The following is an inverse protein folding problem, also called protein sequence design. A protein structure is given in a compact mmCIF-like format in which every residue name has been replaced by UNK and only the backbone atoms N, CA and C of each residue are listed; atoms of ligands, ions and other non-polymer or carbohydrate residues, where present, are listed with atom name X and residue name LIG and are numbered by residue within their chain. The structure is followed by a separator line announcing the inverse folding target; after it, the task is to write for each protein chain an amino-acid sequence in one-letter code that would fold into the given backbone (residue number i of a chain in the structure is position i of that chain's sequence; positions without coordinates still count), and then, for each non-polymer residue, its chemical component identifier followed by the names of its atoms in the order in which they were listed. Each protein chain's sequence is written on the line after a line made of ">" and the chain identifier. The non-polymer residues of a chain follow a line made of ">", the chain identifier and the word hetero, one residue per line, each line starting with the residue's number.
data_IF_456593275613
#
_entry.id   IF_456593275613
#
_cell.length_a   1.000
_cell.length_b   1.000
_cell.length_c   1.000
_cell.angle_alpha   90.00
_cell.angle_beta   90.00
_cell.angle_gamma   90.00
#
_symmetry.space_group_name_H-M   'P 1'
#
loop_
_entity.id
_entity.type
_entity.pdbx_description
1 polymer ?
#
# COMPACT_ATOMS: atom_id res chain seq x y z
N UNK A 1 -11.96 -20.17 -12.39
CA UNK A 1 -13.47 -19.77 -12.14
C UNK A 1 -14.31 -20.22 -11.82
N UNK A 2 -14.71 -20.28 -10.41
CA UNK A 2 -15.27 -21.39 -9.45
C UNK A 2 -17.01 -21.36 -10.01
N UNK A 3 -17.50 -22.37 -11.52
CA UNK A 3 -18.52 -22.57 -11.84
C UNK A 3 -20.05 -21.59 -10.54
N UNK A 4 -20.31 -20.13 -10.50
CA UNK A 4 -21.05 -19.90 -9.59
C UNK A 4 -22.69 -20.35 -9.97
N UNK A 5 -22.66 -20.94 -9.03
CA UNK A 5 -24.20 -21.74 -8.79
C UNK A 5 -24.61 -20.46 -8.42
N UNK A 6 -25.84 -19.80 -8.85
CA UNK A 6 -26.46 -19.16 -8.31
C UNK A 6 -27.16 -18.94 -6.94
N UNK A 7 -27.81 -20.12 -6.60
CA UNK A 7 -28.01 -20.41 -5.20
C UNK A 7 -26.81 -20.24 -4.07
N UNK A 8 -25.86 -21.06 -4.17
CA UNK A 8 -24.49 -20.92 -3.55
C UNK A 8 -24.24 -19.23 -3.29
N UNK A 9 -24.12 -18.43 -4.25
CA UNK A 9 -24.24 -16.47 -4.69
C UNK A 9 -25.24 -15.97 -3.78
N UNK A 10 -26.61 -16.58 -4.19
CA UNK A 10 -27.46 -15.82 -2.86
C UNK A 10 -27.19 -16.22 -1.21
N UNK A 11 -26.97 -17.25 -1.20
CA UNK A 11 -26.83 -17.88 0.55
C UNK A 11 -25.23 -17.57 0.85
N UNK A 12 -23.97 -16.93 0.06
CA UNK A 12 -23.40 -16.72 0.47
C UNK A 12 -23.46 -15.00 0.88
N UNK A 13 -24.06 -14.42 -0.18
CA UNK A 13 -24.40 -12.87 0.09
C UNK A 13 -25.60 -12.78 1.39
N UNK A 14 -26.49 -13.71 1.74
CA UNK A 14 -27.13 -13.64 2.79
C UNK A 14 -26.69 -13.98 4.02
N UNK A 15 -25.52 -14.84 4.31
CA UNK A 15 -24.69 -15.14 5.19
C UNK A 15 -23.62 -14.07 5.55
N UNK A 16 -22.89 -13.71 4.60
CA UNK A 16 -22.09 -12.21 4.91
C UNK A 16 -23.26 -11.46 5.85
N UNK A 17 -24.06 -10.91 4.97
CA UNK A 17 -25.03 -9.51 5.73
C UNK A 17 -25.47 -9.68 7.10
N UNK A 18 -25.91 -11.49 7.37
CA UNK A 18 -26.45 -11.72 8.72
C UNK A 18 -25.13 -12.06 9.38
N UNK A 19 -24.31 -11.89 9.31
CA UNK A 19 -23.04 -12.26 10.18
C UNK A 19 -22.17 -11.10 10.43
N UNK A 20 -22.38 -9.97 9.04
CA UNK A 20 -21.72 -8.71 9.80
C UNK A 20 -23.01 -7.88 10.85
N UNK A 21 -24.11 -8.13 10.16
CA UNK A 21 -25.33 -7.35 10.94
C UNK A 21 -25.36 -7.94 12.41
N UNK A 22 -24.91 -9.29 12.51
CA UNK A 22 -25.14 -9.44 14.03
C UNK A 22 -23.86 -9.45 15.23
N UNK A 23 -22.54 -8.97 14.44
CA UNK A 23 -21.25 -9.55 14.66
C UNK A 23 -21.48 -8.12 15.64
N UNK A 24 -21.66 -7.13 15.73
CA UNK A 24 -21.73 -5.90 16.98
C UNK A 24 -22.88 -6.04 17.75
N UNK A 25 -23.85 -6.15 17.47
CA UNK A 25 -25.08 -6.67 18.31
C UNK A 25 -25.30 -7.96 18.83
N UNK A 26 -24.72 -8.94 18.57
CA UNK A 26 -25.19 -10.25 19.34
C UNK A 26 -23.83 -10.59 20.16
N UNK A 27 -22.70 -10.82 19.79
CA UNK A 27 -21.70 -10.93 20.43
C UNK A 27 -21.27 -10.89 21.27
N UNK A 28 -21.14 -9.08 21.59
CA UNK A 28 -20.43 -8.11 22.92
C UNK A 28 -19.68 -8.37 22.87
N UNK A 29 -18.67 -9.33 22.26
CA UNK A 29 -16.88 -9.46 22.62
C UNK A 29 -16.08 -8.29 22.36
N UNK A 30 -15.37 -7.78 22.96
CA UNK A 30 -14.37 -6.28 22.93
C UNK A 30 -13.38 -6.77 22.00
N UNK A 31 -13.25 -8.14 21.77
CA UNK A 31 -12.57 -8.65 20.27
C UNK A 31 -12.85 -8.58 19.07
N UNK A 32 -14.16 -8.66 19.08
CA UNK A 32 -14.56 -8.96 18.31
C UNK A 32 -14.85 -7.15 16.98
N UNK A 33 -14.59 -6.35 18.12
CA UNK A 33 -15.12 -4.71 17.50
C UNK A 33 -14.53 -4.44 16.23
N UNK A 34 -13.10 -4.90 15.99
CA UNK A 34 -12.43 -4.31 14.69
C UNK A 34 -12.28 -5.12 13.75
N UNK A 35 -13.20 -6.34 13.67
CA UNK A 35 -13.06 -7.69 13.18
C UNK A 35 -14.35 -7.25 11.75
N UNK A 36 -13.80 -7.35 10.32
CA UNK A 36 -15.02 -7.19 9.21
C UNK A 36 -14.89 -8.21 8.77
N UNK A 37 -15.82 -8.69 8.24
CA UNK A 37 -16.07 -9.93 6.94
C UNK A 37 -15.53 -9.24 5.39
N UNK A 38 -15.03 -9.84 4.62
CA UNK A 38 -14.68 -9.14 3.37
C UNK A 38 -14.97 -9.99 2.54
N UNK A 39 -15.69 -11.07 2.40
CA UNK A 39 -16.34 -12.16 1.50
C UNK A 39 -16.90 -13.49 2.51
N UNK A 40 -17.79 -13.85 1.75
CA UNK A 40 -18.03 -15.31 2.37
C UNK A 40 -18.39 -16.17 0.48
N UNK A 41 -17.53 -17.54 0.50
CA UNK A 41 -17.73 -18.70 -0.31
C UNK A 41 -18.41 -19.55 0.37
N UNK A 42 -19.15 -20.13 -0.36
CA UNK A 42 -20.24 -21.48 -0.03
C UNK A 42 -20.47 -22.78 -1.13
N UNK A 43 -20.21 -23.46 -0.87
CA UNK A 43 -19.15 -24.58 -1.41
C UNK A 43 -20.51 -25.33 -2.82
N UNK A 44 -20.63 -25.68 -3.65
CA UNK A 44 -22.02 -25.77 -4.61
C UNK A 44 -22.93 -26.83 -3.95
N UNK A 45 -22.18 -27.47 -3.13
CA UNK A 45 -23.29 -29.16 -2.14
C UNK A 45 -24.32 -28.15 -1.23
N UNK A 46 -23.45 -26.95 -0.85
CA UNK A 46 -24.26 -26.01 1.09
C UNK A 46 -24.19 -26.20 1.45
N UNK A 47 -22.96 -27.22 1.88
CA UNK A 47 -22.94 -27.49 3.37
C UNK A 47 -21.52 -26.81 4.08
N UNK A 48 -20.83 -26.40 3.13
CA UNK A 48 -19.76 -25.47 3.62
C UNK A 48 -19.74 -24.45 3.24
N UNK A 49 -19.13 -23.40 4.22
CA UNK A 49 -19.13 -21.84 3.94
C UNK A 49 -18.13 -20.99 4.83
N UNK A 50 -16.64 -20.88 4.01
CA UNK A 50 -15.69 -20.09 4.23
C UNK A 50 -15.98 -18.40 4.53
N UNK A 51 -15.61 -18.49 5.51
CA UNK A 51 -15.85 -17.02 5.83
C UNK A 51 -14.58 -15.89 5.86
N UNK A 52 -13.95 -15.14 4.93
CA UNK A 52 -12.98 -14.41 4.96
C UNK A 52 -13.36 -13.10 5.89
N UNK A 53 -12.30 -12.56 6.90
CA UNK A 53 -12.46 -11.60 8.05
C UNK A 53 -10.83 -11.27 8.03
N UNK A 54 -10.78 -9.98 7.99
CA UNK A 54 -9.71 -9.18 8.34
C UNK A 54 -9.45 -8.11 9.89
N UNK A 55 -8.59 -7.43 10.10
CA UNK A 55 -9.18 -6.73 11.56
C UNK A 55 -8.09 -5.25 11.77
N UNK A 56 -8.75 -4.75 11.84
CA UNK A 56 -7.74 -3.44 11.56
C UNK A 56 -7.40 -2.97 12.57
N UNK A 57 -5.89 -3.42 12.62
CA UNK A 57 -4.98 -3.30 13.96
C UNK A 57 -4.42 -1.62 13.81
N UNK A 58 -4.08 -1.03 14.41
CA UNK A 58 -3.97 0.50 14.44
C UNK A 58 -2.02 0.72 15.34
N UNK A 59 -1.98 -0.70 15.70
CA UNK A 59 -0.69 -0.18 16.99
C UNK A 59 0.60 -1.67 16.85
N UNK A 60 0.88 -2.32 15.61
CA UNK A 60 2.21 -2.89 15.20
C UNK A 60 1.72 -4.15 15.82
N UNK A 61 0.64 -4.69 17.10
CA UNK A 61 0.77 -5.91 17.45
C UNK A 61 -0.45 -6.70 17.07
N UNK A 62 -0.63 -7.07 15.78
CA UNK A 62 -1.29 -7.34 14.83
C UNK A 62 -1.44 -9.35 15.09
N UNK A 63 -0.30 -9.76 15.01
CA UNK A 63 -0.39 -11.20 15.82
C UNK A 63 -1.17 -11.02 16.89
N UNK A 64 -1.25 -10.70 17.61
CA UNK A 64 -1.37 -11.20 19.18
C UNK A 64 -3.17 -10.70 18.79
N UNK A 65 -3.64 -9.93 18.39
CA UNK A 65 -5.30 -9.43 18.14
C UNK A 65 -5.47 -10.25 17.29
N UNK A 66 -5.45 -10.91 16.12
CA UNK A 66 -5.74 -11.63 15.66
C UNK A 66 -5.77 -13.43 15.99
N UNK A 67 -5.25 -13.59 16.90
CA UNK A 67 -5.52 -14.36 17.48
C UNK A 67 -6.20 -14.66 18.63
N UNK A 68 -6.73 -13.76 19.40
CA UNK A 68 -7.76 -13.34 20.02
C UNK A 68 -9.11 -13.65 19.23
N UNK A 69 -8.68 -12.76 18.10
CA UNK A 69 -10.28 -12.44 17.52
C UNK A 69 -10.37 -13.89 16.88
N UNK A 70 -9.25 -14.17 16.11
CA UNK A 70 -9.92 -15.74 15.49
C UNK A 70 -10.70 -16.72 16.65
N UNK A 71 -9.72 -16.77 17.95
CA UNK A 71 -10.55 -17.38 19.26
C UNK A 71 -12.09 -16.84 19.62
N UNK A 72 -12.07 -15.65 19.53
CA UNK A 72 -13.92 -15.84 19.84
C UNK A 72 -14.78 -15.97 18.69
N UNK A 73 -13.81 -15.79 17.21
CA UNK A 73 -15.22 -16.29 16.04
C UNK A 73 -15.37 -17.36 16.30
N UNK A 74 -14.29 -18.73 16.76
CA UNK A 74 -14.50 -19.61 16.92
C UNK A 74 -15.14 -20.64 17.91
N UNK A 75 -15.29 -19.82 19.12
CA UNK A 75 -16.18 -19.77 20.12
C UNK A 75 -17.63 -19.22 19.57
N UNK A 76 -17.77 -17.98 18.94
CA UNK A 76 -18.93 -17.47 18.29
C UNK A 76 -19.85 -18.72 17.33
N UNK A 77 -18.95 -19.24 16.92
CA UNK A 77 -19.42 -20.24 15.67
C UNK A 77 -20.81 -21.09 15.82
N UNK A 78 -20.90 -21.11 16.88
CA UNK A 78 -21.55 -22.48 17.32
C UNK A 78 -23.18 -20.80 17.03
N UNK A 79 -23.09 -20.13 17.86
CA UNK A 79 -24.29 -19.04 17.95
C UNK A 79 -24.69 -18.20 16.51
N UNK A 80 -23.59 -18.12 15.65
CA UNK A 80 -23.88 -17.75 14.48
C UNK A 80 -24.44 -18.45 13.59
N UNK A 81 -24.08 -19.91 13.66
CA UNK A 81 -24.60 -20.93 12.75
C UNK A 81 -26.34 -20.79 13.18
N UNK A 82 -26.26 -20.88 14.29
CA UNK A 82 -28.03 -20.92 14.62
C UNK A 82 -28.69 -19.49 13.93
N UNK A 83 -27.64 -18.61 14.25
CA UNK A 83 -28.67 -17.36 13.85
C UNK A 83 -29.04 -17.19 12.10
N UNK A 84 -28.06 -18.02 11.33
CA UNK A 84 -28.04 -17.94 9.98
C UNK A 84 -29.00 -18.89 9.50
N UNK A 85 -28.96 -19.80 10.10
CA UNK A 85 -29.99 -20.91 9.97
C UNK A 85 -31.29 -20.42 10.34
N UNK A 86 -31.90 -19.43 11.53
CA UNK A 86 -33.17 -18.89 11.71
C UNK A 86 -33.50 -17.67 10.39
N UNK A 87 -32.63 -16.73 10.34
CA UNK A 87 -32.45 -15.87 9.33
C UNK A 87 -32.68 -16.18 7.72
N UNK A 88 -32.25 -17.46 7.41
CA UNK A 88 -31.74 -18.09 6.03
C UNK A 88 -33.25 -18.60 5.51
N UNK A 89 -33.33 -19.70 6.80
CA UNK A 89 -34.34 -20.04 6.83
C UNK A 89 -34.34 -21.61 5.95
N UNK A 90 -32.80 -21.75 5.95
CA UNK A 90 -32.64 -23.26 5.42
C UNK A 90 -33.06 -24.14 5.81
N UNK A 91 -32.88 -25.52 5.43
CA UNK A 91 -33.26 -26.50 6.36
C UNK A 91 -31.98 -27.52 6.93
N UNK A 92 -30.66 -27.36 6.04
CA UNK A 92 -29.45 -27.55 6.56
C UNK A 92 -28.43 -26.16 6.17
N UNK A 93 -28.19 -25.66 7.43
CA UNK A 93 -27.39 -24.64 7.67
C UNK A 93 -25.76 -25.14 7.56
N UNK A 94 -25.00 -24.13 6.19
CA UNK A 94 -23.45 -25.06 5.97
C UNK A 94 -22.61 -24.82 7.70
N UNK A 95 -21.81 -25.54 7.27
CA UNK A 95 -20.55 -25.27 8.61
C UNK A 95 -19.72 -23.80 8.27
N UNK A 96 -19.46 -23.14 8.76
CA UNK A 96 -19.28 -21.77 8.92
C UNK A 96 -17.68 -22.33 9.19
N UNK A 97 -16.65 -21.57 8.44
CA UNK A 97 -15.08 -21.75 8.35
C UNK A 97 -14.75 -20.51 8.13
N UNK A 98 -13.72 -19.52 9.44
CA UNK A 98 -13.14 -18.53 9.39
C UNK A 98 -12.05 -18.79 8.70
N UNK A 99 -11.31 -17.81 7.74
CA UNK A 99 -10.27 -17.73 7.34
C UNK A 99 -9.90 -16.22 7.13
N UNK A 100 -8.76 -16.22 8.10
CA UNK A 100 -8.42 -15.12 7.63
C UNK A 100 -7.59 -14.32 6.84
N UNK A 101 -7.85 -13.02 5.69
CA UNK A 101 -7.78 -12.58 5.10
C UNK A 101 -6.75 -11.63 5.22
N UNK A 102 -6.04 -11.97 4.83
CA UNK A 102 -4.42 -11.22 4.60
C UNK A 102 -4.46 -10.12 3.49
N UNK A 103 -5.17 -9.41 3.90
CA UNK A 103 -5.10 -8.12 3.18
C UNK A 103 -3.61 -7.63 3.54
N UNK A 104 -2.44 -7.83 2.48
CA UNK A 104 -1.34 -7.02 2.92
C UNK A 104 -1.53 -5.53 3.20
N UNK A 105 -0.71 -5.19 4.54
CA UNK A 105 -0.67 -3.29 4.58
C UNK A 105 -0.07 -3.11 3.59
N UNK A 106 -0.11 -3.14 2.49
CA UNK A 106 0.25 -2.16 1.15
C UNK A 106 -0.15 -1.00 1.17
N UNK A 107 0.08 -0.06 2.14
CA UNK A 107 0.81 0.95 2.46
C UNK A 107 2.24 1.46 2.84
N UNK A 108 3.20 0.06 3.44
CA UNK A 108 4.50 0.20 3.47
C UNK A 108 5.06 0.47 2.24
N UNK A 109 5.34 -0.68 1.72
CA UNK A 109 5.83 -0.80 0.19
C UNK A 109 5.47 0.46 -0.90
N UNK A 110 4.30 1.47 -1.06
CA UNK A 110 4.05 2.44 -1.82
C UNK A 110 5.04 3.32 -0.98
N UNK A 111 4.92 3.58 0.18
CA UNK A 111 5.89 4.74 1.45
C UNK A 111 7.06 4.38 1.10
N UNK A 112 8.06 3.36 1.49
CA UNK A 112 9.14 3.21 0.79
C UNK A 112 9.99 3.58 -0.19
N UNK A 113 8.97 2.98 -1.18
CA UNK A 113 9.55 3.34 -2.78
C UNK A 113 9.08 5.06 -2.79
N UNK A 114 8.49 5.86 -2.37
CA UNK A 114 7.87 7.15 -2.42
C UNK A 114 8.91 8.21 -1.70
N UNK A 115 9.59 7.21 -0.29
CA UNK A 115 10.40 7.91 0.71
C UNK A 115 11.95 7.87 0.09
N UNK A 116 12.40 6.33 -1.06
CA UNK A 116 13.26 6.23 -2.06
C UNK A 116 13.56 6.97 -3.34
N UNK A 117 12.73 7.46 -3.59
CA UNK A 117 12.45 8.03 -5.15
C UNK A 117 12.54 9.77 -4.51
N UNK A 118 11.80 10.29 -3.39
CA UNK A 118 12.28 11.41 -2.70
C UNK A 118 13.74 11.62 -2.61
N UNK A 119 14.05 10.87 -2.23
CA UNK A 119 15.74 10.61 -1.51
C UNK A 119 16.59 10.94 -2.60
N UNK A 120 16.25 10.58 -3.96
CA UNK A 120 17.04 10.74 -5.29
C UNK A 120 16.62 11.67 -5.75
N UNK A 121 15.89 12.38 -5.95
CA UNK A 121 15.59 13.31 -6.32
C UNK A 121 16.22 14.42 -5.44
N UNK A 122 16.20 14.49 -4.44
CA UNK A 122 17.26 15.66 -3.38
C UNK A 122 18.51 15.20 -3.76
N UNK A 123 19.16 14.00 -4.14
CA UNK A 123 20.67 13.98 -3.97
C UNK A 123 20.64 14.33 -5.60
N UNK A 124 19.93 14.56 -6.71
CA UNK A 124 19.99 14.62 -7.90
C UNK A 124 20.17 16.60 -8.03
N UNK A 125 19.04 16.58 -7.36
CA UNK A 125 19.05 18.04 -7.54
C UNK A 125 20.27 19.06 -6.37
N UNK A 126 20.72 18.32 -5.31
CA UNK A 126 22.57 19.12 -5.16
C UNK A 126 23.27 18.68 -6.02
N UNK A 127 23.39 17.14 -6.61
CA UNK A 127 24.60 17.47 -7.79
C UNK A 127 23.97 18.11 -9.18
N UNK A 128 23.11 18.70 -9.16
CA UNK A 128 22.81 19.40 -10.47
C UNK A 128 23.15 21.27 -9.82
N UNK A 129 22.81 21.38 -8.62
CA UNK A 129 22.79 22.96 -8.15
C UNK A 129 24.48 22.56 -7.80
N UNK A 130 25.38 21.90 -8.19
CA UNK A 130 26.80 21.88 -7.80
C UNK A 130 27.52 21.87 -9.30
N UNK A 131 27.08 21.32 -10.34
CA UNK A 131 27.72 20.81 -11.63
C UNK A 131 27.75 21.82 -11.96
N UNK A 132 28.97 22.23 -12.71
CA UNK A 132 29.24 23.07 -13.77
C UNK A 132 29.19 22.73 -14.95
N UNK A 133 28.37 23.26 -15.93
CA UNK A 133 27.89 23.57 -17.55
C UNK A 133 29.12 22.67 -18.27
N UNK A 134 29.30 21.40 -18.74
CA UNK A 134 30.51 20.89 -19.39
C UNK A 134 30.86 21.59 -20.39
N UNK A 135 30.26 22.37 -20.76
CA UNK A 135 30.97 23.95 -22.11
C UNK A 135 31.39 24.90 -21.78
N UNK A 136 31.88 25.17 -22.88
CA UNK A 136 32.45 26.58 -22.53
C UNK A 136 31.43 27.86 -22.92
N UNK A 137 31.76 28.75 -22.62
CA UNK A 137 30.48 29.77 -22.80
C UNK A 137 29.92 30.35 -24.45
N UNK A 138 31.06 29.92 -25.09
CA UNK A 138 30.40 29.83 -26.74
C UNK A 138 30.97 28.97 -27.71
N UNK A 139 30.01 27.70 -27.92
CA UNK A 139 30.37 26.52 -28.66
C UNK A 139 30.00 26.39 -29.92
N UNK A 140 30.54 28.00 -30.83
CA UNK A 140 31.02 27.93 -32.16
C UNK A 140 32.16 28.42 -32.67
N UNK A 141 32.79 27.74 -33.74
CA UNK A 141 34.12 28.13 -34.26
C UNK A 141 34.28 29.35 -34.75
N UNK A 142 34.72 30.23 -34.17
CA UNK A 142 35.21 31.59 -35.16
C UNK A 142 36.11 31.20 -35.86
N UNK A 143 36.01 31.02 -37.09
CA UNK A 143 37.35 30.86 -38.14
C UNK A 143 38.30 32.52 -38.34
N UNK A 144 39.10 32.35 -37.55
CA UNK A 144 39.95 33.73 -37.67
C UNK A 144 40.76 33.12 -38.95
N UNK A 145 39.79 33.62 -40.19
CA UNK A 145 41.01 33.44 -41.50
C UNK A 145 40.93 35.26 -42.61
N UNK A 146 41.53 35.86 -42.38
CA UNK A 146 41.98 36.79 -43.10
C UNK A 146 41.45 37.22 -44.46
N UNK A 147 40.18 37.60 -44.47
CA UNK A 147 39.22 38.17 -45.91
C UNK A 147 39.34 39.70 -45.99
N UNK A 148 40.21 40.40 -46.73
CA UNK A 148 40.84 41.54 -47.26
C UNK A 148 39.17 41.84 -47.76
N UNK A 149 38.20 42.65 -46.98
CA UNK A 149 37.13 43.57 -47.75
C UNK A 149 37.69 44.50 -47.66
N UNK A 150 38.21 45.30 -48.84
CA UNK A 150 38.33 46.56 -49.44
C UNK A 150 37.17 47.48 -49.08
N UNK A 151 37.07 48.34 -48.42
CA UNK A 151 36.21 49.50 -48.31
C UNK A 151 35.82 50.24 -49.35
N UNK A 152 35.04 49.81 -50.93
CA UNK A 152 34.54 50.59 -51.35
C UNK A 152 33.26 50.79 -51.12
N UNK A 153 33.32 52.30 -51.58
CA UNK A 153 32.50 53.58 -51.39
C UNK A 153 30.87 53.12 -51.80
N UNK A 154 30.24 52.76 -51.18
CA UNK A 154 28.92 51.84 -51.64
C UNK A 154 27.71 53.39 -51.05
N UNK A 155 27.89 54.64 -51.94
CA UNK A 155 26.83 55.10 -51.75
C UNK A 155 25.56 55.22 -51.23
N UNK A 156 24.97 55.46 -50.54
CA UNK A 156 23.67 55.43 -49.54
C UNK A 156 22.24 56.16 -50.39
N UNK A 157 21.57 54.99 -50.91
CA UNK A 157 20.30 55.14 -51.58
C UNK A 157 19.38 55.67 -50.51
N UNK A 158 19.12 56.56 -50.54
CA UNK A 158 17.35 57.06 -49.91
C UNK A 158 16.82 55.81 -49.63
N UNK A 159 16.01 56.23 -48.41
CA UNK A 159 14.75 55.18 -48.40
C UNK A 159 13.81 55.58 -49.56
N UNK A 160 12.94 54.76 -49.77
CA UNK A 160 11.49 55.69 -49.91
C UNK A 160 10.37 54.31 -48.66
N UNK A 161 9.90 55.14 -47.96
CA UNK A 161 8.30 55.07 -47.80
C UNK A 161 7.96 53.72 -47.28
N UNK A 162 7.04 53.38 -46.27
CA UNK A 162 6.03 53.13 -45.12
C UNK A 162 5.37 52.41 -46.52
N UNK A 163 4.86 51.26 -47.00
CA UNK A 163 3.57 51.01 -46.99
C UNK A 163 3.07 49.83 -46.26
N UNK A 164 1.90 50.01 -45.79
CA UNK A 164 1.13 48.81 -44.68
C UNK A 164 0.53 48.35 -45.35
N UNK A 165 1.26 46.89 -45.10
CA UNK A 165 0.26 45.59 -45.65
C UNK A 165 0.30 44.78 -44.45
N UNK A 166 -0.87 44.54 -43.91
CA UNK A 166 -1.44 43.16 -42.76
C UNK A 166 -1.26 42.42 -43.56
N UNK A 167 -0.27 41.64 -43.11
CA UNK A 167 -0.57 39.80 -43.33
C UNK A 167 -1.00 39.71 -42.04
N UNK A 168 -2.30 38.83 -42.24
CA UNK A 168 -2.96 37.95 -41.14
C UNK A 168 -2.06 36.98 -41.07
N UNK A 169 -1.52 36.27 -39.90
CA UNK A 169 -0.82 35.38 -39.66
C UNK A 169 -2.44 34.60 -39.01
N UNK A 170 -2.54 33.05 -39.96
CA UNK A 170 -3.59 32.51 -39.98
C UNK A 170 -3.04 31.49 -38.24
N UNK A 171 -3.85 31.40 -37.62
CA UNK A 171 -3.71 30.65 -36.25
C UNK A 171 -3.70 29.06 -37.01
N UNK A 172 -3.47 28.56 -37.33
CA UNK A 172 -3.06 27.47 -37.48
C UNK A 172 -2.87 26.21 -35.78
N UNK A 173 -3.64 25.61 -35.54
CA UNK A 173 -4.47 25.84 -34.10
C UNK A 173 -3.20 24.11 -34.41
N UNK A 174 -2.01 23.79 -33.82
CA UNK A 174 -1.05 22.50 -33.21
C UNK A 174 -1.71 21.98 -32.46
N UNK A 175 -2.20 20.37 -33.15
CA UNK A 175 -3.26 19.10 -32.50
C UNK A 175 -1.79 18.42 -31.66
N UNK A 176 -1.95 19.03 -30.33
CA UNK A 176 -0.99 18.01 -29.89
C UNK A 176 -1.25 16.61 -29.89
N UNK A 177 -0.71 15.88 -30.25
CA UNK A 177 -0.99 14.61 -30.57
C UNK A 177 0.20 13.70 -29.48
N UNK A 178 -0.41 13.56 -28.30
CA UNK A 178 0.28 12.73 -27.39
C UNK A 178 1.14 11.29 -27.83
N UNK A 179 1.75 11.29 -28.22
CA UNK A 179 2.35 9.72 -29.02
C UNK A 179 3.09 9.54 -27.64
N UNK A 180 2.30 8.58 -26.98
CA UNK A 180 2.78 7.81 -25.64
C UNK A 180 3.56 6.71 -26.62
N UNK A 181 5.17 6.79 -26.46
CA UNK A 181 6.30 5.69 -27.09
C UNK A 181 5.81 4.86 -25.83
N UNK A 182 5.85 3.59 -25.72
CA UNK A 182 6.01 2.73 -25.00
C UNK A 182 7.39 2.39 -24.17
N UNK A 183 7.30 2.76 -22.96
CA UNK A 183 8.60 2.59 -22.40
C UNK A 183 9.41 1.32 -22.57
N UNK A 184 10.44 0.93 -23.05
CA UNK A 184 11.37 -0.05 -23.33
C UNK A 184 12.07 0.42 -22.19
N UNK A 185 11.46 -0.47 -20.80
CA UNK A 185 12.35 -0.52 -19.16
C UNK A 185 13.37 -1.55 -19.66
N UNK A 186 14.85 -1.10 -19.53
CA UNK A 186 15.82 -2.31 -19.13
C UNK A 186 15.65 -2.52 -17.76
N UNK A 187 15.21 -4.28 -18.46
CA UNK A 187 15.05 -5.11 -17.38
C UNK A 187 16.49 -5.24 -16.43
N UNK A 188 16.46 -4.52 -15.60
CA UNK A 188 17.54 -4.74 -14.72
C UNK A 188 17.53 -5.92 -13.89
N UNK A 189 18.54 -6.93 -14.59
CA UNK A 189 18.54 -8.60 -13.48
C UNK A 189 19.79 -7.99 -12.63
N UNK A 190 18.85 -8.46 -11.22
CA UNK A 190 19.31 -8.21 -10.06
C UNK A 190 19.86 -9.66 -9.97
N UNK A 191 21.33 -9.23 -9.89
CA UNK A 191 22.39 -10.66 -9.69
C UNK A 191 22.36 -10.93 -8.56
N UNK A 192 21.86 -12.39 -8.10
CA UNK A 192 21.75 -12.75 -6.48
C UNK A 192 22.57 -12.91 -5.97
N UNK A 193 22.67 -12.02 -4.99
CA UNK A 193 23.98 -11.71 -3.67
C UNK A 193 24.03 -13.41 -2.91
N UNK A 194 25.21 -13.74 -3.55
CA UNK A 194 25.75 -15.35 -2.47
C UNK A 194 25.43 -15.17 -0.83
N UNK A 195 24.71 -15.88 -0.37
CA UNK A 195 24.63 -16.33 0.86
C UNK A 195 25.69 -15.87 2.13
N UNK A 196 24.34 -15.07 2.75
CA UNK A 196 25.36 -14.57 4.30
C UNK A 196 25.14 -15.90 5.13
N UNK A 197 25.82 -16.69 5.65
CA UNK A 197 25.75 -17.58 6.42
C UNK A 197 26.20 -17.03 7.59
N UNK A 198 24.96 -16.72 8.18
CA UNK A 198 24.73 -16.43 9.68
C UNK A 198 24.79 -17.82 10.56
N UNK A 199 26.01 -18.06 10.72
CA UNK A 199 25.94 -19.46 11.56
C UNK A 199 26.42 -18.49 12.92
N UNK A 200 25.40 -19.54 13.72
CA UNK A 200 25.32 -19.56 15.52
C UNK A 200 26.58 -19.10 16.03
N UNK A 201 26.50 -17.85 17.22
CA UNK A 201 27.03 -18.61 18.39
C UNK A 201 27.07 -17.84 19.48
N UNK A 202 25.92 -18.81 20.77
CA UNK A 202 26.08 -18.21 21.59
C UNK A 202 26.08 -17.46 22.88
N UNK A 203 24.88 -16.97 23.24
CA UNK A 203 24.59 -15.89 24.51
C UNK A 203 24.12 -17.14 25.50
N UNK A 204 24.61 -17.01 26.64
CA UNK A 204 24.53 -18.35 27.78
C UNK A 204 23.30 -17.76 28.79
N UNK A 205 22.41 -18.85 28.86
CA UNK A 205 21.79 -18.85 30.03
C UNK A 205 22.59 -18.94 31.10
N UNK A 206 22.15 -18.25 32.32
CA UNK A 206 21.80 -18.35 33.62
C UNK A 206 20.98 -16.95 34.30
N UNK A 207 20.32 -16.75 35.43
CA UNK A 207 19.86 -16.70 36.10
C UNK A 207 18.64 -16.95 36.76
N UNK A 208 18.56 -18.04 37.59
CA UNK A 208 17.60 -18.43 38.23
C UNK A 208 17.98 -17.95 39.96
N UNK A 209 17.26 -16.73 40.16
CA UNK A 209 16.64 -16.93 41.88
C UNK A 209 15.82 -15.53 41.99
N UNK A 210 14.23 -16.29 42.02
CA UNK A 210 13.99 -16.20 43.54
C UNK A 210 13.42 -14.74 44.07
N UNK A 211 12.32 -14.45 44.22
CA UNK A 211 11.34 -14.25 45.47
C UNK A 211 10.06 -14.52 45.02
N UNK A 212 9.47 -15.52 45.58
CA UNK A 212 8.02 -15.56 46.42
C UNK A 212 6.99 -14.68 47.03
N UNK A 213 6.17 -14.03 46.86
CA UNK A 213 4.81 -14.15 48.01
C UNK A 213 4.90 -13.38 49.00
N UNK A 214 4.26 -11.87 48.77
CA UNK A 214 3.87 -11.20 50.07
C UNK A 214 2.17 -11.02 49.55
N UNK A 215 1.24 -11.71 49.57
CA UNK A 215 -0.16 -11.15 50.32
C UNK A 215 -0.49 -11.57 51.90
N UNK A 216 -0.95 -10.84 52.27
CA UNK A 216 -2.21 -10.86 53.53
C UNK A 216 -1.61 -11.41 54.75
N UNK A 217 -0.85 -10.78 55.64
CA UNK A 217 -1.72 -10.52 57.06
C UNK A 217 -1.74 -9.59 57.70
N UNK A 218 -3.03 -8.44 58.00
CA UNK A 218 -3.85 -9.35 59.32
C UNK A 218 -2.95 -9.02 60.56
N UNK A 219 -2.89 -7.99 61.44
CA UNK A 219 -3.13 -8.06 63.00
C UNK A 219 -4.12 -6.82 63.66
N UNK A 220 -4.71 -7.53 63.68
CA UNK A 220 -5.81 -7.25 64.71
C UNK A 220 -5.45 -6.38 66.47
N UNK A 221 -5.69 -5.67 66.95
CA UNK A 221 -5.62 -5.01 68.20
C UNK A 221 -5.00 -5.73 69.11
N UNK A 222 -4.03 -4.76 70.11
CA UNK A 222 -4.85 -4.47 71.38
C UNK A 222 -3.33 -3.20 72.25
N UNK A 223 -3.79 -2.48 73.01
CA UNK A 223 -3.02 -2.15 73.85
C UNK A 223 -1.98 -1.44 74.25
N UNK A 224 -1.34 -0.69 74.77
CA UNK A 224 -1.84 0.35 75.75
C UNK A 224 -0.76 1.17 75.83
N UNK A 225 -0.91 2.51 76.34
CA UNK A 225 -1.00 3.65 77.71
C UNK A 225 -0.96 4.92 77.33
#
# INVERSE_FOLDING_TARGET
>A
MQSTNPRAARIAALIQRVIASNMESTLHDKRLKNVTITDVHVTNDLQNAKIYWTTLSHTGNDEGERKRARTALNQAKGRLRSLVGAKAGLRLTPQLEFVFDEVPGEAHEIEDILVTARKRDEELAKMRANAQYAGEADPYRHNDEDDDIEEEDLDAPSGPDTDETERELDDEEHEDKDDYTEYNGDVVEVEELEDFDDDEDDVPSDAAQEHADVRAASTVVETQD
#
